data_IF_228727710102
#
_entry.id   IF_228727710102
#
_cell.length_a   1.000
_cell.length_b   1.000
_cell.length_c   1.000
_cell.angle_alpha   90.00
_cell.angle_beta   90.00
_cell.angle_gamma   90.00
#
_symmetry.space_group_name_H-M   'P 1'
#
loop_
_entity.id
_entity.type
_entity.pdbx_description
1 polymer ?
#
# COMPACT_ATOMS: atom_id res chain seq x y z
N UNK A 1 -16.04 -36.98 -6.47
CA UNK A 1 -15.85 -36.83 -5.18
C UNK A 1 -16.65 -35.49 -4.48
N UNK A 2 -17.13 -34.33 -5.57
CA UNK A 2 -18.10 -33.75 -5.19
C UNK A 2 -18.83 -34.13 -3.82
N UNK A 3 -19.91 -34.88 -4.04
CA UNK A 3 -21.19 -35.36 -3.45
C UNK A 3 -20.32 -35.62 -2.08
N UNK A 4 -19.08 -36.20 -1.70
CA UNK A 4 -18.65 -37.07 -0.58
C UNK A 4 -18.18 -35.63 0.22
N UNK A 5 -17.44 -34.21 -0.29
CA UNK A 5 -17.26 -33.60 0.42
C UNK A 5 -18.87 -32.27 1.08
N UNK A 6 -19.84 -32.46 -0.11
CA UNK A 6 -20.62 -31.63 0.25
C UNK A 6 -21.80 -32.67 1.21
N UNK A 7 -21.89 -33.72 1.34
CA UNK A 7 -22.16 -34.63 2.23
C UNK A 7 -21.92 -34.74 3.53
N UNK A 8 -20.57 -34.39 3.55
CA UNK A 8 -19.68 -34.23 4.64
C UNK A 8 -19.73 -32.80 5.36
N UNK A 9 -19.74 -31.99 4.79
CA UNK A 9 -19.75 -30.59 4.88
C UNK A 9 -21.58 -30.02 5.47
N UNK A 10 -22.40 -30.99 4.95
CA UNK A 10 -23.51 -30.70 5.18
C UNK A 10 -23.91 -32.13 7.01
N UNK A 11 -23.52 -32.57 6.91
CA UNK A 11 -23.49 -33.61 8.51
C UNK A 11 -22.73 -33.09 9.43
N UNK A 12 -21.73 -32.19 8.94
CA UNK A 12 -20.85 -31.70 10.38
C UNK A 12 -20.95 -30.01 10.29
N UNK A 13 -20.83 -29.09 9.45
CA UNK A 13 -21.50 -27.97 9.88
C UNK A 13 -23.07 -27.24 9.43
N UNK A 14 -24.04 -28.09 9.30
CA UNK A 14 -25.29 -28.08 8.80
C UNK A 14 -25.61 -27.77 7.16
N UNK A 15 -26.95 -26.65 7.55
CA UNK A 15 -27.35 -26.30 6.31
C UNK A 15 -26.71 -25.32 5.60
N UNK A 16 -26.22 -25.72 4.39
CA UNK A 16 -25.42 -24.42 3.77
C UNK A 16 -25.68 -23.26 3.63
N UNK A 17 -27.21 -23.16 4.06
CA UNK A 17 -27.25 -21.10 3.86
C UNK A 17 -26.94 -20.95 5.45
N UNK A 18 -27.37 -21.87 6.76
CA UNK A 18 -27.13 -21.45 7.77
C UNK A 18 -25.43 -21.64 8.07
N UNK A 19 -24.47 -21.93 7.51
CA UNK A 19 -22.92 -22.13 7.17
C UNK A 19 -22.48 -20.90 7.00
N UNK A 20 -23.46 -20.16 5.82
CA UNK A 20 -22.73 -18.73 5.04
C UNK A 20 -23.10 -17.56 6.07
N UNK A 21 -24.87 -17.52 6.86
CA UNK A 21 -24.96 -16.86 7.44
C UNK A 21 -24.39 -17.08 9.16
N UNK A 22 -24.37 -17.56 9.33
CA UNK A 22 -23.76 -17.86 10.79
C UNK A 22 -22.57 -18.35 11.22
N UNK A 23 -21.57 -18.77 10.08
CA UNK A 23 -20.65 -19.00 9.85
C UNK A 23 -20.64 -20.89 10.29
N UNK A 24 -19.25 -21.32 10.12
CA UNK A 24 -19.08 -22.93 10.19
C UNK A 24 -19.09 -23.26 11.89
N UNK A 25 -19.84 -24.34 12.53
CA UNK A 25 -19.74 -25.06 13.53
C UNK A 25 -18.37 -25.91 13.88
N UNK A 26 -17.50 -25.01 13.99
CA UNK A 26 -16.21 -25.49 14.07
C UNK A 26 -16.08 -26.61 15.52
N UNK A 27 -16.81 -26.69 16.51
CA UNK A 27 -16.98 -27.12 17.97
C UNK A 27 -17.19 -29.10 17.16
N UNK A 28 -18.28 -29.10 16.08
CA UNK A 28 -18.29 -29.86 15.77
C UNK A 28 -17.67 -30.42 14.41
N UNK A 29 -16.66 -30.00 14.01
CA UNK A 29 -15.35 -30.77 13.50
C UNK A 29 -14.78 -31.10 14.12
N UNK A 30 -14.04 -30.70 15.22
CA UNK A 30 -13.29 -30.47 16.20
C UNK A 30 -13.37 -31.97 16.84
N UNK A 31 -14.82 -32.60 17.26
CA UNK A 31 -15.40 -33.56 17.84
C UNK A 31 -15.33 -34.57 16.55
N UNK A 32 -15.10 -34.32 15.55
CA UNK A 32 -15.35 -35.21 14.21
C UNK A 32 -14.00 -35.45 13.93
N UNK A 33 -13.03 -34.65 14.00
CA UNK A 33 -11.68 -34.47 14.26
C UNK A 33 -10.70 -35.48 15.19
N UNK A 34 -11.51 -36.07 16.28
CA UNK A 34 -11.02 -36.21 17.65
C UNK A 34 -11.31 -38.01 17.30
N UNK A 35 -12.85 -38.71 16.97
CA UNK A 35 -13.14 -39.57 16.55
C UNK A 35 -12.70 -39.91 15.62
N UNK A 36 -12.27 -39.38 14.55
CA UNK A 36 -11.48 -40.35 13.08
C UNK A 36 -10.64 -38.69 12.11
N UNK A 37 -9.97 -38.68 12.76
CA UNK A 37 -8.71 -37.36 11.96
C UNK A 37 -8.68 -38.06 10.65
N UNK A 38 -8.35 -38.81 10.55
CA UNK A 38 -8.44 -39.43 9.09
C UNK A 38 -9.18 -38.99 7.92
N UNK A 39 -10.76 -39.09 8.30
CA UNK A 39 -11.87 -38.95 8.26
C UNK A 39 -12.13 -37.20 7.47
N UNK A 40 -11.86 -36.79 8.72
CA UNK A 40 -11.99 -35.25 8.14
C UNK A 40 -11.04 -34.68 7.45
N UNK A 41 -9.82 -34.87 7.95
CA UNK A 41 -8.82 -34.13 6.68
C UNK A 41 -8.76 -34.84 5.25
N UNK A 42 -8.57 -36.12 5.29
CA UNK A 42 -8.76 -36.45 3.50
C UNK A 42 -10.57 -35.53 3.37
N UNK A 43 -11.61 -35.14 4.03
CA UNK A 43 -12.77 -34.51 3.64
C UNK A 43 -12.23 -32.99 3.09
N UNK A 44 -12.06 -32.30 4.22
CA UNK A 44 -11.01 -31.26 4.27
C UNK A 44 -10.12 -31.10 3.00
N UNK A 45 -9.44 -31.65 2.86
CA UNK A 45 -8.57 -31.82 1.17
C UNK A 45 -9.21 -31.75 0.06
N UNK A 46 -10.21 -32.56 -0.42
CA UNK A 46 -11.43 -32.35 -1.00
C UNK A 46 -12.03 -31.14 -0.73
N UNK A 47 -12.40 -30.78 0.01
CA UNK A 47 -13.00 -29.66 0.22
C UNK A 47 -12.24 -28.55 -0.45
N UNK A 48 -10.90 -28.51 -0.27
CA UNK A 48 -10.03 -26.98 -0.59
C UNK A 48 -9.89 -27.94 -2.30
N UNK A 49 -9.62 -29.11 -2.39
CA UNK A 49 -9.43 -29.29 -3.95
C UNK A 49 -10.91 -28.55 -4.58
N UNK A 50 -12.24 -28.75 -4.15
CA UNK A 50 -13.04 -27.76 -4.75
C UNK A 50 -13.07 -26.51 -4.68
N UNK A 51 -12.00 -25.99 -4.45
CA UNK A 51 -12.27 -24.43 -3.63
C UNK A 51 -13.29 -23.81 -2.57
N UNK A 52 -13.47 -24.81 -1.84
CA UNK A 52 -14.53 -24.30 -0.93
C UNK A 52 -13.78 -23.63 0.31
N UNK A 53 -14.39 -22.37 0.43
CA UNK A 53 -13.68 -21.49 1.76
C UNK A 53 -13.65 -22.11 3.35
N UNK A 54 -15.09 -22.71 3.33
CA UNK A 54 -15.25 -23.43 4.60
C UNK A 54 -14.09 -24.49 4.77
N UNK A 55 -13.69 -25.80 4.15
CA UNK A 55 -12.40 -26.06 4.28
C UNK A 55 -11.79 -25.55 4.35
N UNK A 56 -11.29 -24.44 3.88
CA UNK A 56 -9.61 -23.54 4.75
C UNK A 56 -9.85 -23.25 5.49
N UNK A 57 -11.22 -22.51 6.13
CA UNK A 57 -11.40 -21.82 7.60
C UNK A 57 -11.65 -22.97 8.77
N UNK A 58 -11.65 -24.22 8.44
CA UNK A 58 -11.56 -24.93 9.36
C UNK A 58 -10.58 -25.88 9.27
N UNK A 59 -9.07 -25.83 8.23
CA UNK A 59 -7.71 -25.98 8.47
C UNK A 59 -7.57 -25.04 9.58
N UNK A 60 -7.64 -23.58 9.15
CA UNK A 60 -7.35 -22.35 10.19
C UNK A 60 -7.69 -22.76 11.59
N UNK A 61 -9.26 -23.14 11.61
CA UNK A 61 -9.76 -23.61 13.31
C UNK A 61 -8.80 -24.68 13.87
N UNK A 62 -8.29 -25.82 13.08
CA UNK A 62 -7.57 -26.86 13.66
C UNK A 62 -6.57 -26.57 13.81
N UNK A 63 -6.02 -25.15 13.15
CA UNK A 63 -4.20 -25.01 13.33
C UNK A 63 -4.73 -24.30 14.71
N UNK A 64 -5.27 -23.43 15.04
CA UNK A 64 -6.03 -22.35 16.11
C UNK A 64 -5.40 -23.96 17.50
N UNK A 65 -6.07 -24.84 17.46
CA UNK A 65 -6.25 -25.63 18.14
C UNK A 65 -4.94 -26.74 18.34
N UNK A 66 -3.87 -26.54 17.66
CA UNK A 66 -2.87 -27.76 17.62
C UNK A 66 -3.32 -28.67 16.78
N UNK A 67 -3.84 -28.98 15.53
CA UNK A 67 -4.64 -30.45 15.37
C UNK A 67 -5.12 -30.00 13.80
N UNK A 68 -4.15 -29.13 13.14
CA UNK A 68 -4.41 -29.01 11.62
C UNK A 68 -3.41 -29.98 10.78
N UNK A 69 -3.34 -30.57 10.02
CA UNK A 69 -2.45 -31.88 9.26
C UNK A 69 -1.11 -30.90 9.02
N UNK A 70 -0.11 -31.82 8.99
CA UNK A 70 1.28 -31.31 9.20
C UNK A 70 1.74 -31.02 8.06
N UNK A 71 0.89 -30.99 6.86
CA UNK A 71 0.98 -30.90 5.47
C UNK A 71 -0.15 -29.49 5.19
N UNK A 72 -0.58 -28.55 5.87
CA UNK A 72 -1.84 -28.12 5.58
C UNK A 72 -1.43 -26.91 4.63
N UNK A 73 -0.04 -26.05 5.35
CA UNK A 73 0.04 -24.93 4.79
C UNK A 73 0.96 -25.69 3.24
N UNK A 74 1.32 -26.58 3.18
CA UNK A 74 2.47 -27.08 1.70
C UNK A 74 0.70 -27.15 0.72
N UNK A 75 -0.26 -27.68 0.94
CA UNK A 75 -1.97 -28.25 0.31
C UNK A 75 -2.24 -26.59 0.20
N UNK A 76 -2.55 -25.41 0.72
CA UNK A 76 -2.71 -24.37 1.14
C UNK A 76 -2.26 -23.26 0.07
N UNK A 77 -0.72 -23.69 0.37
CA UNK A 77 0.00 -23.20 -1.12
C UNK A 77 0.31 -23.64 -2.24
N UNK A 78 -0.45 -24.79 -2.47
CA UNK A 78 -0.76 -25.18 -3.86
C UNK A 78 -2.01 -24.87 -4.56
N UNK A 79 -2.90 -24.58 -3.93
CA UNK A 79 -4.08 -24.02 -4.02
C UNK A 79 -4.62 -22.33 -4.42
N UNK A 80 -3.25 -21.90 -3.70
CA UNK A 80 -3.30 -20.36 -4.02
C UNK A 80 -3.30 -19.57 -5.02
N UNK A 81 -2.17 -20.48 -6.38
CA UNK A 81 -2.28 -19.95 -7.55
C UNK A 81 -3.75 -19.98 -8.18
N UNK A 82 -4.56 -20.57 -8.01
CA UNK A 82 -5.79 -21.18 -8.23
C UNK A 82 -7.07 -20.38 -7.63
N UNK A 83 -6.70 -19.53 -6.90
CA UNK A 83 -7.55 -19.15 -5.72
C UNK A 83 -8.30 -18.31 -6.77
N UNK A 84 -9.56 -17.64 -5.88
CA UNK A 84 -10.18 -16.53 -6.45
C UNK A 84 -11.51 -15.98 -5.05
N UNK A 85 -11.80 -14.59 -5.35
CA UNK A 85 -13.09 -14.52 -4.34
C UNK A 85 -12.08 -14.56 -3.06
N UNK A 86 -13.34 -14.86 -1.97
CA UNK A 86 -13.60 -15.55 -0.52
C UNK A 86 -12.43 -16.50 -0.71
N UNK A 87 -12.35 -17.65 -1.65
CA UNK A 87 -11.37 -19.12 -1.03
C UNK A 87 -10.15 -17.96 -0.90
N UNK A 88 -9.67 -17.40 -2.04
CA UNK A 88 -8.18 -16.67 -1.97
C UNK A 88 -8.44 -15.88 -0.79
N UNK A 89 -9.02 -15.38 -0.06
CA UNK A 89 -9.55 -14.56 1.38
C UNK A 89 -8.60 -15.27 1.94
N UNK A 90 -9.68 -16.67 2.66
CA UNK A 90 -9.82 -17.64 3.31
C UNK A 90 -8.15 -18.42 3.36
N UNK A 91 -7.81 -18.72 1.55
CA UNK A 91 -6.07 -19.11 1.45
C UNK A 91 -5.50 -18.45 2.29
N UNK A 92 -5.38 -17.54 1.81
CA UNK A 92 -3.95 -15.82 2.66
C UNK A 92 -4.22 -16.15 3.63
N UNK A 93 -5.55 -15.82 4.42
CA UNK A 93 -5.42 -15.73 5.76
C UNK A 93 -5.06 -16.47 6.42
N UNK A 94 -5.32 -18.00 6.03
CA UNK A 94 -4.84 -19.35 6.86
C UNK A 94 -3.37 -19.35 7.08
N UNK A 95 -3.31 -19.16 5.59
CA UNK A 95 -1.56 -19.39 5.12
C UNK A 95 -0.52 -18.58 5.99
N UNK A 96 -1.29 -17.21 6.45
CA UNK A 96 -0.65 -16.38 7.45
C UNK A 96 -0.58 -16.42 8.63
N UNK A 97 -1.64 -17.24 9.18
CA UNK A 97 -1.62 -17.77 10.57
C UNK A 97 -0.64 -18.94 10.63
N UNK A 98 -0.70 -19.96 9.47
CA UNK A 98 -0.36 -20.94 9.55
C UNK A 98 1.47 -20.89 9.59
N UNK A 99 2.04 -20.06 8.96
CA UNK A 99 3.22 -19.79 8.66
C UNK A 99 3.92 -18.51 9.09
N UNK A 100 2.88 -17.39 9.68
CA UNK A 100 3.50 -16.03 10.52
C UNK A 100 4.06 -15.10 9.41
N UNK A 101 3.98 -15.70 8.05
CA UNK A 101 4.05 -14.82 6.98
C UNK A 101 3.49 -13.99 6.47
N UNK A 102 3.83 -12.53 5.97
CA UNK A 102 2.39 -11.55 5.80
C UNK A 102 2.38 -11.27 4.47
N UNK A 103 3.68 -12.65 3.81
CA UNK A 103 3.30 -12.13 2.42
C UNK A 103 1.87 -12.59 1.49
N UNK A 104 1.21 -13.34 2.39
CA UNK A 104 -0.09 -13.58 2.02
C UNK A 104 -0.98 -12.48 2.74
N UNK A 105 -0.23 -11.34 3.09
CA UNK A 105 -1.46 -10.35 3.50
C UNK A 105 -2.25 -9.45 2.14
N UNK A 106 -0.65 -9.56 0.67
CA UNK A 106 -0.96 -8.79 -0.51
C UNK A 106 -2.13 -9.59 -0.97
N UNK A 107 -2.26 -10.99 -0.85
CA UNK A 107 -2.92 -11.61 -1.40
C UNK A 107 -4.44 -11.20 -1.20
N UNK A 108 -4.70 -10.55 0.27
CA UNK A 108 -5.75 -10.38 1.08
C UNK A 108 -6.73 -8.91 0.20
N UNK A 109 -5.01 -8.41 0.29
CA UNK A 109 -5.24 -7.05 -0.60
C UNK A 109 -5.35 -6.39 -1.86
N UNK A 110 -4.75 -7.57 -2.74
CA UNK A 110 -5.56 -7.73 -4.00
C UNK A 110 -6.79 -8.18 -4.61
N UNK A 111 -7.55 -8.83 -3.04
CA UNK A 111 -8.99 -9.20 -3.59
C UNK A 111 -9.79 -7.86 -3.45
N UNK A 112 -9.35 -7.27 -2.27
CA UNK A 112 -9.99 -5.63 -2.00
C UNK A 112 -9.83 -4.63 -3.46
N UNK A 113 -8.78 -4.69 -4.13
CA UNK A 113 -8.10 -3.76 -4.83
C UNK A 113 -8.79 -3.78 -6.13
N UNK A 114 -9.76 -5.30 -6.24
CA UNK A 114 -10.10 -6.02 -7.92
C UNK A 114 -11.26 -5.73 -8.03
N UNK A 115 -11.43 -5.82 -9.32
CA UNK A 115 -12.85 -5.69 -9.52
C UNK A 115 -13.61 -6.89 -9.77
N UNK A 116 -13.82 -8.06 -8.68
CA UNK A 116 -14.21 -9.11 -8.40
C UNK A 116 -15.65 -8.82 -7.72
N UNK A 117 -16.82 -9.79 -7.54
CA UNK A 117 -17.33 -9.69 -7.04
C UNK A 117 -17.46 -9.30 -5.62
N UNK A 118 -18.79 -7.73 -5.27
CA UNK A 118 -18.45 -6.74 -4.02
C UNK A 118 -18.10 -7.86 -2.60
N UNK A 119 -19.18 -8.90 -2.28
CA UNK A 119 -18.80 -10.11 -1.55
C UNK A 119 -17.57 -10.32 -1.02
N UNK A 120 -16.74 -10.85 -1.65
CA UNK A 120 -15.45 -10.98 -1.82
C UNK A 120 -14.41 -9.92 -1.59
N UNK A 121 -14.79 -8.77 -1.33
CA UNK A 121 -14.41 -7.58 -1.61
C UNK A 121 -14.40 -6.95 0.06
N UNK A 122 -15.62 -7.23 0.23
CA UNK A 122 -16.43 -7.28 1.63
C UNK A 122 -15.46 -8.24 2.43
N UNK A 123 -15.40 -9.56 2.58
CA UNK A 123 -14.82 -10.73 3.03
C UNK A 123 -13.19 -10.43 2.82
N UNK A 124 -12.95 -9.36 2.01
CA UNK A 124 -11.43 -8.95 1.83
C UNK A 124 -11.25 -7.50 2.90
N UNK A 125 -12.25 -7.05 2.83
CA UNK A 125 -12.07 -5.62 3.89
C UNK A 125 -11.86 -5.95 5.65
N UNK A 126 -13.17 -6.80 5.45
CA UNK A 126 -12.46 -7.52 7.05
C UNK A 126 -11.69 -8.49 7.47
N UNK A 127 -11.06 -9.07 6.66
CA UNK A 127 -9.97 -9.94 6.78
C UNK A 127 -8.53 -8.92 6.91
N UNK A 128 -8.60 -7.75 6.22
CA UNK A 128 -7.10 -7.02 6.20
C UNK A 128 -6.98 -6.40 7.95
N UNK A 129 -7.72 -5.95 8.33
CA UNK A 129 -7.30 -5.95 9.92
C UNK A 129 -7.12 -6.55 10.72
N UNK A 130 -7.19 -8.09 10.73
CA UNK A 130 -6.93 -9.00 11.68
C UNK A 130 -5.54 -9.63 11.30
N UNK A 131 -5.34 -9.17 9.75
CA UNK A 131 -3.69 -9.87 9.24
C UNK A 131 -2.14 -8.82 10.24
N UNK A 132 -1.28 -9.30 9.91
CA UNK A 132 -0.39 -8.40 9.96
C UNK A 132 -0.36 -7.22 9.25
N UNK A 133 -0.05 -5.72 10.07
CA UNK A 133 -0.21 -4.49 9.09
C UNK A 133 0.74 -4.62 8.07
N UNK A 134 -0.15 -4.74 6.51
CA UNK A 134 1.30 -4.20 5.34
C UNK A 134 0.83 -2.60 5.09
N UNK A 135 2.04 -1.92 4.42
CA UNK A 135 1.84 -0.98 4.04
C UNK A 135 0.49 -1.12 2.65
N UNK A 136 0.55 -2.38 2.17
CA UNK A 136 -0.46 -2.26 1.01
C UNK A 136 -1.61 -2.92 1.67
N UNK A 137 -2.02 -3.68 2.94
CA UNK A 137 -3.22 -3.54 3.26
C UNK A 137 -3.80 -2.33 3.67
N UNK A 138 -3.05 -1.28 4.18
CA UNK A 138 -3.54 -0.18 4.69
C UNK A 138 -4.01 0.65 3.50
N UNK A 139 -3.16 0.69 2.14
CA UNK A 139 -3.52 1.27 0.96
C UNK A 139 -4.71 0.48 0.14
N UNK A 140 -4.61 -0.45 0.29
CA UNK A 140 -6.06 -1.73 -0.32
C UNK A 140 -7.47 -1.06 0.87
N UNK A 141 -7.49 -0.71 2.10
CA UNK A 141 -8.46 -0.23 3.12
C UNK A 141 -8.71 1.45 2.47
N UNK A 142 -7.73 2.03 2.27
CA UNK A 142 -7.84 3.06 1.88
C UNK A 142 -8.76 3.27 0.75
N UNK A 143 -8.20 2.93 -0.57
CA UNK A 143 -8.66 2.25 -1.83
C UNK A 143 -10.33 2.14 -1.60
N UNK A 144 -10.23 0.94 -0.65
CA UNK A 144 -11.78 0.17 -0.39
C UNK A 144 -13.08 0.54 0.12
N UNK A 145 -12.66 1.66 0.51
CA UNK A 145 -13.17 3.07 1.14
C UNK A 145 -13.52 4.33 0.00
N UNK A 146 -12.93 4.15 -1.09
CA UNK A 146 -13.26 4.95 -2.32
C UNK A 146 -14.41 3.88 -2.91
N UNK A 147 -14.32 2.45 -3.05
CA UNK A 147 -15.12 1.59 -3.91
C UNK A 147 -16.27 1.87 -4.17
N UNK A 148 -17.12 1.67 -5.68
CA UNK A 148 -18.60 2.35 -5.83
C UNK A 148 -19.22 1.19 -5.07
N UNK A 149 -18.99 0.36 -4.09
CA UNK A 149 -20.18 -0.59 -3.58
C UNK A 149 -20.16 -0.54 -1.74
N UNK A 150 -21.41 0.49 -1.41
CA UNK A 150 -21.06 1.09 -0.54
C UNK A 150 -20.91 -0.04 1.07
N UNK A 151 -21.25 -0.98 0.95
CA UNK A 151 -20.77 -2.07 1.87
C UNK A 151 -19.50 -2.48 1.77
N UNK A 152 -18.65 -2.36 0.84
CA UNK A 152 -16.92 -2.36 0.85
C UNK A 152 -16.81 -1.07 1.11
N UNK A 153 -16.90 0.04 0.76
CA UNK A 153 -16.51 1.25 1.51
C UNK A 153 -16.73 1.26 3.09
N UNK A 154 -17.94 0.85 3.98
CA UNK A 154 -18.52 0.67 4.78
C UNK A 154 -17.38 -0.35 5.75
N UNK A 155 -17.30 -1.83 5.12
CA UNK A 155 -15.97 -2.51 5.46
C UNK A 155 -14.70 -2.50 5.75
N UNK A 156 -14.28 -1.21 4.74
CA UNK A 156 -13.04 -0.88 4.47
C UNK A 156 -12.80 0.53 5.48
N UNK A 157 -13.76 1.41 5.99
CA UNK A 157 -13.81 2.31 6.71
C UNK A 157 -13.84 1.81 8.00
N UNK A 158 -14.52 0.78 8.54
CA UNK A 158 -14.48 -0.33 9.71
C UNK A 158 -13.04 -0.28 9.98
N UNK A 159 -12.67 -0.77 9.18
CA UNK A 159 -11.03 -1.24 9.31
C UNK A 159 -10.03 -0.29 9.82
N UNK A 160 -10.08 0.36 8.95
CA UNK A 160 -9.27 1.59 9.25
C UNK A 160 -9.45 2.81 10.37
N UNK A 161 -11.05 2.69 10.67
CA UNK A 161 -11.31 3.28 12.00
C UNK A 161 -10.84 1.93 13.14
N UNK A 162 -10.63 0.95 13.47
CA UNK A 162 -10.23 0.28 13.83
C UNK A 162 -9.16 -0.38 14.10
N UNK A 163 -8.29 0.47 13.14
CA UNK A 163 -6.10 0.74 13.44
C UNK A 163 -6.23 2.11 13.98
N UNK A 164 -7.64 2.78 13.69
CA UNK A 164 -6.93 4.32 14.34
C UNK A 164 -7.85 4.10 15.73
N UNK A 165 -8.02 3.19 16.16
CA UNK A 165 -7.99 2.91 17.47
C UNK A 165 -9.96 2.98 18.11
N UNK A 166 -10.80 3.05 17.04
CA UNK A 166 -11.60 3.62 17.48
C UNK A 166 -12.47 2.21 17.73
N UNK A 167 -13.48 2.21 18.68
CA UNK A 167 -14.07 0.49 18.63
C UNK A 167 -15.85 0.26 18.02
N UNK A 168 -16.09 1.50 17.45
CA UNK A 168 -17.35 1.77 17.30
C UNK A 168 -17.42 1.60 15.59
N UNK A 169 -18.36 1.16 15.35
CA UNK A 169 -18.73 0.86 13.59
C UNK A 169 -18.99 2.46 13.26
N UNK A 170 -18.62 2.66 12.11
CA UNK A 170 -18.45 3.59 11.01
C UNK A 170 -20.07 3.92 11.10
N UNK A 171 -20.80 3.08 11.20
CA UNK A 171 -22.31 3.38 11.17
C UNK A 171 -22.81 3.99 11.97
N UNK A 172 -21.89 4.23 13.59
CA UNK A 172 -22.31 5.03 14.57
C UNK A 172 -20.99 6.24 14.68
N UNK A 173 -20.54 6.35 13.34
CA UNK A 173 -19.65 7.14 13.34
C UNK A 173 -20.03 8.24 12.72
N UNK A 174 -20.12 9.88 12.69
CA UNK A 174 -20.66 11.31 12.13
C UNK A 174 -20.35 10.87 10.68
N UNK A 175 -19.13 10.34 10.38
CA UNK A 175 -19.24 10.25 8.72
C UNK A 175 -19.56 9.35 8.11
N UNK A 176 -20.95 8.81 8.97
CA UNK A 176 -21.66 7.21 8.08
C UNK A 176 -22.22 8.16 6.87
N UNK A 177 -23.08 9.15 6.93
CA UNK A 177 -23.20 9.41 5.75
C UNK A 177 -22.76 9.69 4.64
N UNK A 178 -21.38 10.10 4.89
CA UNK A 178 -20.73 10.47 3.82
C UNK A 178 -19.84 9.10 3.26
N UNK A 179 -19.95 8.21 4.04
CA UNK A 179 -19.18 6.88 2.99
C UNK A 179 -20.31 6.08 2.29
N UNK A 180 -21.38 5.81 3.16
CA UNK A 180 -22.71 5.55 2.18
C UNK A 180 -23.50 6.80 1.15
N UNK A 181 -23.07 7.78 1.20
CA UNK A 181 -23.77 8.60 0.03
C UNK A 181 -22.90 8.10 -1.30
N UNK A 182 -23.31 9.29 -2.06
CA UNK A 182 -22.76 9.03 -3.80
C UNK A 182 -21.96 10.18 -4.25
N UNK A 183 -21.24 10.80 -2.85
CA UNK A 183 -20.36 11.83 -3.54
C UNK A 183 -18.70 11.19 -3.24
N UNK A 184 -17.87 11.06 -4.24
CA UNK A 184 -17.14 10.48 -4.54
C UNK A 184 -15.85 11.14 -3.65
N UNK A 185 -15.90 12.61 -3.61
CA UNK A 185 -15.47 13.86 -2.91
C UNK A 185 -15.65 13.47 -1.25
N UNK A 186 -16.72 13.48 -0.72
CA UNK A 186 -17.26 13.16 0.28
C UNK A 186 -16.37 11.44 0.75
N UNK A 187 -16.16 10.75 0.15
CA UNK A 187 -16.02 8.93 0.33
C UNK A 187 -14.15 9.55 0.96
N UNK A 188 -13.33 9.72 -0.40
CA UNK A 188 -12.00 10.77 -0.30
C UNK A 188 -11.66 11.53 0.95
N UNK A 189 -12.48 12.06 1.21
CA UNK A 189 -12.36 12.95 3.14
C UNK A 189 -12.15 11.95 4.04
N UNK A 190 -13.06 11.29 3.88
CA UNK A 190 -13.10 10.29 4.68
C UNK A 190 -12.59 9.48 4.82
N UNK A 191 -11.59 8.70 3.75
CA UNK A 191 -10.63 7.83 3.56
C UNK A 191 -9.34 8.33 4.14
N UNK A 192 -8.82 10.39 3.53
CA UNK A 192 -7.65 10.29 4.13
C UNK A 192 -7.78 11.36 6.15
N UNK A 193 -8.91 11.34 6.12
CA UNK A 193 -9.39 11.49 7.44
C UNK A 193 -9.32 10.13 8.60
N UNK A 194 -9.49 9.47 7.95
CA UNK A 194 -9.94 8.04 8.69
C UNK A 194 -7.70 7.45 8.75
N UNK A 195 -7.20 7.59 7.40
CA UNK A 195 -5.81 6.90 7.06
C UNK A 195 -5.12 7.96 8.02
N UNK A 196 -4.94 9.56 8.24
CA UNK A 196 -4.64 10.56 8.94
C UNK A 196 -4.50 9.94 10.38
N UNK A 197 -6.41 9.30 11.01
CA UNK A 197 -6.18 9.14 12.67
C UNK A 197 -6.01 8.28 12.43
N UNK A 198 -5.29 6.61 11.99
CA UNK A 198 -4.56 5.85 12.16
C UNK A 198 -3.07 6.94 11.95
N UNK A 199 -2.29 7.64 10.88
CA UNK A 199 -0.96 7.98 11.07
C UNK A 199 -0.61 8.94 12.68
N UNK A 200 -2.20 9.55 13.46
CA UNK A 200 -1.73 10.05 14.49
C UNK A 200 -1.79 9.34 15.79
N UNK A 201 -2.61 7.82 15.62
CA UNK A 201 -2.11 7.21 16.54
C UNK A 201 -0.94 5.87 16.35
N UNK A 202 -0.53 6.09 15.08
CA UNK A 202 0.68 5.43 15.23
C UNK A 202 2.03 6.27 15.43
N UNK A 203 1.80 7.47 15.21
CA UNK A 203 2.46 8.46 16.26
C UNK A 203 3.05 7.78 17.63
N UNK A 204 4.10 7.35 17.70
CA UNK A 204 4.21 6.69 19.15
C UNK A 204 6.03 6.79 19.76
N UNK A 205 5.81 6.82 21.04
CA UNK A 205 7.41 6.75 21.37
C UNK A 205 8.01 5.10 21.35
N UNK A 206 9.42 5.20 21.16
CA UNK A 206 10.12 4.34 20.60
C UNK A 206 10.99 4.27 21.70
N UNK A 207 11.59 2.96 22.13
CA UNK A 207 12.47 3.59 23.42
C UNK A 207 11.62 4.06 24.80
N UNK A 208 12.76 3.90 25.88
CA UNK A 208 12.37 4.68 26.89
C UNK A 208 12.76 6.00 27.10
N UNK A 209 12.24 6.91 27.14
CA UNK A 209 12.31 8.59 27.25
C UNK A 209 13.40 8.96 28.64
N UNK A 210 13.44 8.14 29.57
CA UNK A 210 14.21 7.72 31.05
C UNK A 210 15.90 7.48 30.53
N UNK A 211 15.99 7.01 29.45
CA UNK A 211 17.20 5.95 28.57
C UNK A 211 17.39 6.62 27.38
N UNK A 212 16.98 6.05 26.41
CA UNK A 212 16.85 6.76 25.28
C UNK A 212 15.26 6.57 24.51
N UNK A 213 14.72 7.59 23.63
CA UNK A 213 13.39 7.46 23.25
C UNK A 213 13.81 8.08 21.85
N UNK A 214 12.64 7.65 21.15
CA UNK A 214 12.75 8.54 19.65
C UNK A 214 10.68 8.39 19.39
N UNK A 215 10.57 9.75 19.98
CA UNK A 215 8.58 10.30 19.34
C UNK A 215 8.28 10.42 17.94
N UNK A 216 7.92 9.59 17.08
CA UNK A 216 7.47 9.80 15.76
C UNK A 216 5.98 10.49 15.81
N UNK A 217 6.22 11.95 14.89
CA UNK A 217 4.48 12.51 14.99
C UNK A 217 3.85 11.77 14.29
N UNK A 218 2.51 12.06 13.70
CA UNK A 218 1.75 11.59 12.64
C UNK A 218 2.36 11.42 11.71
N UNK A 219 2.25 10.40 10.38
CA UNK A 219 2.61 10.41 9.08
C UNK A 219 2.27 11.10 8.49
N UNK A 220 2.55 11.74 7.50
CA UNK A 220 1.79 12.47 6.63
C UNK A 220 1.41 11.68 5.19
N UNK A 221 1.19 11.24 4.68
CA UNK A 221 0.41 10.01 3.53
C UNK A 221 0.52 10.48 1.94
N UNK A 222 0.28 12.50 2.45
CA UNK A 222 0.74 13.10 1.20
C UNK A 222 1.71 13.43 0.73
N UNK A 223 2.77 13.47 1.90
CA UNK A 223 4.16 13.44 1.52
C UNK A 223 4.84 12.39 2.35
N UNK A 224 5.62 11.83 1.48
CA UNK A 224 6.17 10.40 1.86
C UNK A 224 7.08 11.17 2.79
N UNK A 225 8.11 12.10 3.02
CA UNK A 225 9.30 11.83 3.36
C UNK A 225 9.17 13.09 4.63
N UNK A 226 7.92 13.25 5.14
CA UNK A 226 7.21 14.07 5.75
C UNK A 226 6.58 13.46 7.52
N UNK A 227 7.81 13.59 8.33
CA UNK A 227 7.34 13.03 9.65
C UNK A 227 8.15 13.69 10.36
N UNK A 228 7.39 14.38 11.58
CA UNK A 228 8.29 14.74 12.74
C UNK A 228 8.89 13.81 13.67
N UNK A 229 9.87 13.87 13.64
CA UNK A 229 10.90 13.04 14.60
C UNK A 229 11.01 14.02 16.26
N UNK A 230 11.15 13.44 17.25
CA UNK A 230 12.09 14.02 18.26
C UNK A 230 12.87 13.05 19.12
N UNK A 231 14.56 13.04 19.50
CA UNK A 231 14.66 12.62 20.76
C UNK A 231 14.98 12.76 21.78
N UNK A 232 15.27 12.07 22.46
CA UNK A 232 14.88 12.26 23.93
C UNK A 232 16.14 11.07 24.34
N UNK A 233 16.83 11.43 25.85
CA UNK A 233 18.07 11.19 26.13
C UNK A 233 18.00 11.61 27.59
N UNK A 234 18.01 10.47 28.65
CA UNK A 234 18.30 10.81 30.01
C UNK A 234 16.83 11.57 30.75
N UNK A 235 15.90 11.04 29.85
CA UNK A 235 14.53 12.03 30.32
C UNK A 235 14.10 13.34 29.67
N UNK A 236 15.07 13.68 28.88
CA UNK A 236 15.48 15.65 28.41
C UNK A 236 15.36 15.50 26.91
N UNK A 237 14.42 16.42 26.15
CA UNK A 237 14.03 15.89 24.75
C UNK A 237 15.55 16.95 24.41
N UNK A 238 16.09 16.33 23.41
CA UNK A 238 17.07 17.32 22.74
C UNK A 238 16.74 18.37 21.61
N UNK A 239 17.47 19.13 21.81
CA UNK A 239 17.22 20.17 21.14
C UNK A 239 17.43 19.93 19.37
N UNK A 240 16.43 20.66 18.43
CA UNK A 240 16.68 20.39 17.31
C UNK A 240 15.08 20.81 16.84
N UNK A 241 15.00 21.55 15.36
CA UNK A 241 13.78 21.79 14.67
C UNK A 241 13.05 19.92 15.40
N UNK A 242 11.55 20.55 14.98
CA UNK A 242 10.66 19.38 14.49
C UNK A 242 11.18 19.02 13.04
N UNK A 243 12.18 18.09 12.56
CA UNK A 243 12.65 17.86 11.61
C UNK A 243 11.60 17.02 10.69
N UNK A 244 12.07 16.60 9.67
CA UNK A 244 11.63 16.40 8.27
C UNK A 244 12.19 15.25 7.93
N UNK A 245 12.90 14.24 8.94
CA UNK A 245 14.43 13.57 8.38
C UNK A 245 13.84 11.86 8.85
N UNK A 246 12.91 11.67 7.86
CA UNK A 246 12.64 9.81 7.75
C UNK A 246 14.08 9.44 6.67
N UNK A 247 14.91 10.33 6.13
CA UNK A 247 15.90 9.81 5.06
C UNK A 247 17.14 9.85 6.38
N UNK A 248 17.52 10.97 7.09
CA UNK A 248 18.51 11.00 8.33
C UNK A 248 18.54 10.03 9.29
N UNK A 249 17.47 9.52 9.98
CA UNK A 249 16.73 8.32 10.64
C UNK A 249 16.84 6.75 10.19
N UNK A 250 17.10 6.72 8.39
CA UNK A 250 16.97 5.38 7.59
C UNK A 250 18.43 5.01 7.81
N UNK A 251 19.10 6.22 7.21
CA UNK A 251 20.62 6.13 7.39
C UNK A 251 20.92 5.02 8.79
N UNK A 252 20.84 5.35 9.80
CA UNK A 252 20.94 4.99 10.75
C UNK A 252 20.72 3.96 10.95
N UNK A 253 20.05 2.97 10.56
CA UNK A 253 19.41 1.28 9.82
C UNK A 253 20.03 0.69 9.01
N UNK A 254 20.67 1.72 8.10
CA UNK A 254 21.31 1.01 6.91
C UNK A 254 22.81 0.77 7.20
N UNK A 255 22.90 1.68 8.40
CA UNK A 255 24.59 0.44 9.25
C UNK A 255 24.62 -0.39 9.64
N UNK A 256 23.00 -1.26 9.94
CA UNK A 256 22.51 -2.45 11.04
C UNK A 256 22.31 -3.63 9.79
N UNK A 257 22.77 -3.39 8.49
CA UNK A 257 22.50 -4.19 7.75
C UNK A 257 23.25 -5.66 7.38
N UNK A 258 23.31 -6.70 8.31
CA UNK A 258 24.16 -7.93 8.61
C UNK A 258 23.02 -8.62 8.98
N UNK A 259 22.24 -9.09 8.63
CA UNK A 259 20.85 -10.23 9.40
C UNK A 259 21.69 -11.13 10.49
N UNK A 260 22.48 -11.30 10.29
CA UNK A 260 23.69 -12.68 11.07
C UNK A 260 24.51 -11.61 11.92
N UNK A 261 24.30 -10.26 12.17
CA UNK A 261 25.26 -9.69 13.41
C UNK A 261 24.35 -8.81 14.02
N UNK A 262 24.96 -8.39 15.05
CA UNK A 262 24.28 -7.78 15.67
C UNK A 262 24.71 -6.21 15.23
N UNK A 263 23.76 -5.28 15.31
CA UNK A 263 24.02 -3.84 14.94
C UNK A 263 25.40 -3.07 15.59
N UNK A 264 26.62 -2.96 15.07
CA UNK A 264 27.55 -2.00 15.58
C UNK A 264 27.52 -0.65 15.65
N UNK A 265 26.79 -0.38 16.23
CA UNK A 265 27.14 1.27 16.28
C UNK A 265 28.20 1.57 17.16
N UNK A 266 29.38 2.03 16.06
CA UNK A 266 30.99 2.11 15.98
C UNK A 266 30.51 3.81 16.25
N UNK A 267 30.50 4.43 17.66
CA UNK A 267 29.97 5.38 18.22
C UNK A 267 28.85 6.17 17.80
N UNK A 268 27.92 6.08 18.80
CA UNK A 268 26.67 5.99 18.71
C UNK A 268 26.31 7.67 18.61
N UNK A 269 27.34 8.13 19.79
CA UNK A 269 27.39 9.85 19.75
C UNK A 269 27.38 10.19 18.44
N UNK A 270 28.65 10.41 17.52
CA UNK A 270 28.43 10.87 16.03
C UNK A 270 27.56 10.67 15.24
N UNK A 271 27.10 9.71 15.54
CA UNK A 271 25.57 9.26 14.72
C UNK A 271 24.47 10.10 14.98
N UNK A 272 24.18 10.37 16.23
CA UNK A 272 23.29 11.36 16.88
C UNK A 272 23.49 12.88 16.27
N UNK A 273 24.88 13.32 16.72
CA UNK A 273 25.57 14.44 16.17
C UNK A 273 25.38 15.01 14.54
N UNK A 274 25.70 13.93 13.57
CA UNK A 274 25.26 13.86 12.24
C UNK A 274 23.44 14.18 12.17
N UNK A 275 23.40 13.83 13.02
CA UNK A 275 21.38 13.78 12.94
C UNK A 275 21.15 15.19 13.15
N UNK A 276 21.80 16.07 13.79
CA UNK A 276 21.85 17.43 13.84
C UNK A 276 21.49 17.30 15.49
N UNK A 277 21.32 16.20 15.95
CA UNK A 277 21.26 16.59 18.09
C UNK A 277 22.42 17.12 18.64
N UNK A 278 22.63 18.34 18.35
CA UNK A 278 23.54 18.72 19.19
C UNK A 278 24.03 18.81 20.75
N UNK A 279 24.90 18.96 21.46
CA UNK A 279 24.90 19.10 23.04
C UNK A 279 24.66 17.69 23.53
N UNK A 280 25.21 16.97 23.56
CA UNK A 280 24.75 15.95 23.57
C UNK A 280 25.39 15.71 25.03
N UNK A 281 24.84 15.54 26.98
CA UNK A 281 25.50 15.23 27.79
C UNK A 281 26.79 14.72 27.45
N UNK A 282 27.89 14.93 28.26
CA UNK A 282 29.05 14.00 28.18
C UNK A 282 29.24 12.65 28.84
N UNK A 283 28.09 12.61 30.21
CA UNK A 283 27.96 11.68 30.87
C UNK A 283 27.17 10.92 30.83
N UNK A 284 26.47 10.50 29.31
CA UNK A 284 25.34 9.73 29.53
C UNK A 284 25.73 8.24 29.55
N UNK A 285 25.67 7.36 29.75
CA UNK A 285 26.14 5.46 29.09
C UNK A 285 24.67 5.15 28.71
N UNK A 286 24.26 5.22 27.42
CA UNK A 286 23.74 4.78 26.63
C UNK A 286 23.74 2.50 27.03
N UNK A 287 23.04 2.21 27.12
CA UNK A 287 22.51 0.95 26.37
C UNK A 287 22.74 0.41 24.99
N UNK A 288 23.96 -0.06 24.90
CA UNK A 288 23.70 -0.18 23.40
C UNK A 288 22.91 -1.03 22.77
N UNK A 289 22.69 -2.28 23.59
CA UNK A 289 21.45 -3.10 23.01
C UNK A 289 20.15 -2.62 22.93
N UNK A 290 19.71 -1.73 24.42
CA UNK A 290 18.30 -1.16 24.25
C UNK A 290 18.32 -0.30 23.05
N UNK A 291 19.39 0.49 23.28
CA UNK A 291 19.41 1.83 21.82
C UNK A 291 19.38 1.03 20.43
N UNK A 292 20.36 0.43 20.30
CA UNK A 292 19.93 -0.76 18.78
C UNK A 292 18.56 -0.88 19.32
N UNK A 293 17.42 -2.26 19.60
CA UNK A 293 16.65 -2.19 19.30
C UNK A 293 15.54 -1.03 19.25
N UNK A 294 15.56 0.18 19.89
CA UNK A 294 14.63 1.43 19.62
C UNK A 294 15.16 1.88 18.18
N UNK A 295 16.28 2.04 17.68
CA UNK A 295 16.19 2.26 16.72
C UNK A 295 15.86 1.43 15.37
N UNK A 296 16.41 -0.14 15.82
CA UNK A 296 15.76 -0.89 14.60
C UNK A 296 13.92 -0.92 14.66
N UNK A 297 13.23 -0.59 15.90
CA UNK A 297 11.66 -0.05 16.11
C UNK A 297 11.17 0.89 15.38
N UNK A 298 12.09 2.07 15.28
CA UNK A 298 12.59 3.42 14.60
C UNK A 298 11.94 3.23 13.11
N UNK A 299 13.04 2.65 12.21
CA UNK A 299 13.67 2.45 10.95
C UNK A 299 12.53 1.45 10.38
N UNK A 300 11.99 0.32 10.93
CA UNK A 300 10.68 -0.41 10.47
C UNK A 300 9.33 0.32 10.51
N UNK A 301 9.43 1.37 11.64
CA UNK A 301 8.07 2.18 11.43
C UNK A 301 7.92 2.86 10.32
N UNK A 302 8.95 4.08 9.97
CA UNK A 302 9.35 4.82 8.83
C UNK A 302 9.09 3.85 7.77
N UNK A 303 9.80 3.18 7.28
CA UNK A 303 9.79 1.99 5.98
C UNK A 303 8.55 1.64 5.81
N UNK A 304 7.54 1.48 7.01
CA UNK A 304 6.02 1.06 6.97
C UNK A 304 5.45 2.66 6.31
N UNK A 305 5.72 3.67 6.95
CA UNK A 305 4.80 4.80 6.26
C UNK A 305 5.56 5.26 5.15
N UNK A 306 6.72 5.35 4.38
CA UNK A 306 7.02 5.40 3.00
C UNK A 306 6.37 4.57 2.17
N UNK A 307 6.59 3.42 2.28
CA UNK A 307 5.63 2.44 1.62
C UNK A 307 4.22 2.61 1.38
N UNK A 308 3.50 2.92 2.75
CA UNK A 308 2.05 3.44 2.63
C UNK A 308 2.01 4.68 1.70
N UNK A 309 2.67 5.53 2.23
CA UNK A 309 2.88 6.34 1.49
C UNK A 309 3.27 6.53 -0.31
N UNK A 310 3.84 5.61 -0.68
CA UNK A 310 4.28 5.39 -2.08
C UNK A 310 3.12 4.48 -2.26
N UNK A 311 2.27 3.24 -1.93
CA UNK A 311 0.96 3.02 -2.24
C UNK A 311 -0.13 4.02 -2.19
N UNK A 312 0.29 4.99 -1.41
CA UNK A 312 -0.75 5.72 -1.23
C UNK A 312 -0.65 7.25 -2.31
N UNK A 313 0.32 7.74 -2.38
CA UNK A 313 1.12 8.78 -3.18
C UNK A 313 2.16 8.48 -4.26
N UNK A 314 2.00 9.27 -5.31
CA UNK A 314 3.49 8.92 -6.50
C UNK A 314 4.45 9.10 -6.53
N UNK A 315 5.32 8.28 -7.20
CA UNK A 315 6.67 7.38 -6.68
C UNK A 315 7.76 8.31 -6.99
N UNK A 316 7.75 9.51 -7.99
CA UNK A 316 8.55 10.62 -8.38
C UNK A 316 7.29 11.47 -8.88
N UNK A 317 7.65 12.92 -8.55
CA UNK A 317 7.67 14.30 -8.99
C UNK A 317 8.41 15.22 -9.56
N UNK A 318 8.66 14.99 -11.21
CA UNK A 318 9.52 15.74 -11.66
C UNK A 318 9.24 17.14 -12.33
N UNK A 319 9.46 18.30 -12.56
CA UNK A 319 9.29 19.31 -12.53
C UNK A 319 8.08 19.56 -11.84
N UNK A 320 7.62 21.37 -11.90
CA UNK A 320 6.64 21.96 -11.15
C UNK A 320 4.98 22.04 -11.81
N UNK A 321 4.25 20.71 -10.80
CA UNK A 321 2.60 20.72 -11.04
C UNK A 321 2.14 22.20 -11.62
N UNK A 322 2.44 23.00 -10.85
CA UNK A 322 1.84 24.19 -11.78
C UNK A 322 2.14 24.89 -12.94
N UNK A 323 3.28 24.15 -13.63
CA UNK A 323 3.65 24.83 -14.31
C UNK A 323 3.29 23.16 -15.49
N UNK A 324 4.95 22.63 -15.66
CA UNK A 324 4.93 21.42 -16.40
C UNK A 324 5.76 20.10 -15.39
N UNK A 325 4.84 19.01 -14.95
CA UNK A 325 5.38 18.17 -14.11
C UNK A 325 4.85 16.53 -14.61
N UNK A 326 6.06 15.48 -14.40
CA UNK A 326 5.48 14.12 -14.45
C UNK A 326 5.80 13.68 -13.32
N UNK A 327 4.40 13.20 -12.76
CA UNK A 327 3.88 11.93 -11.80
C UNK A 327 4.55 10.64 -12.14
N UNK A 328 5.78 10.13 -11.82
CA UNK A 328 5.95 8.39 -12.28
C UNK A 328 5.81 7.43 -10.78
N UNK A 329 4.36 6.51 -11.02
CA UNK A 329 4.18 5.96 -10.18
C UNK A 329 5.10 4.66 -9.94
N UNK A 330 4.65 3.75 -9.15
CA UNK A 330 5.51 2.70 -8.78
C UNK A 330 5.31 1.71 -10.58
N UNK A 331 6.30 0.84 -10.41
CA UNK A 331 6.13 -0.54 -11.83
C UNK A 331 5.12 -1.20 -11.60
N UNK A 332 4.33 -1.64 -12.47
CA UNK A 332 3.11 -2.53 -12.16
C UNK A 332 3.72 -3.85 -11.54
N UNK A 333 2.99 -4.48 -10.58
CA UNK A 333 3.89 -5.53 -9.88
C UNK A 333 3.33 -6.89 -10.61
N UNK A 334 2.69 -6.87 -11.73
CA UNK A 334 2.62 -7.98 -12.93
C UNK A 334 4.01 -7.79 -14.37
N UNK A 335 3.95 -6.35 -14.46
CA UNK A 335 4.95 -5.94 -15.26
C UNK A 335 6.07 -4.85 -15.13
N UNK A 336 6.89 -5.20 -14.65
CA UNK A 336 8.20 -4.08 -14.36
C UNK A 336 8.73 -3.10 -15.49
N UNK A 337 7.81 -3.53 -16.88
CA UNK A 337 8.24 -2.51 -17.47
C UNK A 337 6.90 -1.19 -18.06
N UNK A 338 5.51 -1.38 -17.23
CA UNK A 338 5.17 -0.35 -16.78
C UNK A 338 5.06 0.08 -15.50
N UNK A 339 4.57 1.31 -15.69
CA UNK A 339 4.63 2.41 -14.51
C UNK A 339 3.68 3.47 -15.18
N UNK A 340 2.71 3.65 -13.88
CA UNK A 340 2.34 4.76 -13.66
C UNK A 340 2.92 6.46 -14.31
N UNK A 341 2.13 7.19 -15.26
CA UNK A 341 3.37 8.15 -15.15
C UNK A 341 2.09 9.51 -15.92
N UNK A 342 2.09 10.10 -14.81
CA UNK A 342 1.06 11.20 -15.25
C UNK A 342 1.61 12.76 -15.50
N UNK A 343 1.29 13.15 -16.40
CA UNK A 343 1.29 15.05 -16.83
C UNK A 343 0.75 15.71 -15.95
N UNK A 344 1.38 16.31 -15.48
CA UNK A 344 1.08 17.92 -14.78
C UNK A 344 0.89 18.94 -16.21
N UNK A 345 -0.15 20.25 -16.03
CA UNK A 345 0.18 20.88 -16.86
C UNK A 345 -0.67 21.89 -16.00
N UNK A 346 -0.14 23.63 -15.47
CA UNK A 346 -1.04 24.52 -15.00
C UNK A 346 -1.82 23.83 -13.78
N UNK A 347 -1.15 23.18 -13.02
CA UNK A 347 -1.36 22.52 -11.63
C UNK A 347 -2.70 21.52 -11.93
N UNK A 348 -3.06 20.58 -13.28
CA UNK A 348 -3.77 19.93 -13.37
C UNK A 348 -3.47 19.06 -13.98
N UNK A 349 -3.99 17.36 -13.81
CA UNK A 349 -3.62 16.65 -14.69
C UNK A 349 -3.67 16.19 -15.99
N UNK A 350 -2.79 16.30 -17.08
CA UNK A 350 -2.82 16.44 -18.61
C UNK A 350 -2.90 15.05 -19.27
N UNK A 351 -2.84 13.73 -18.25
CA UNK A 351 -3.01 12.67 -18.52
C UNK A 351 -3.79 11.72 -17.90
N UNK A 352 -5.34 12.03 -17.42
CA UNK A 352 -6.05 11.49 -17.09
C UNK A 352 -6.64 10.26 -17.20
N UNK A 353 -6.13 9.82 -18.34
CA UNK A 353 -6.58 8.27 -18.82
C UNK A 353 -5.29 7.89 -19.41
N UNK A 354 -5.15 6.41 -19.51
CA UNK A 354 -4.13 5.86 -19.73
C UNK A 354 -3.17 6.02 -19.58
N UNK A 355 -2.56 6.78 -18.39
CA UNK A 355 -1.35 7.13 -17.57
C UNK A 355 -0.66 6.06 -17.25
N UNK A 356 -0.30 4.81 -17.88
CA UNK A 356 0.15 3.50 -17.45
C UNK A 356 0.98 3.76 -18.98
N UNK A 357 2.33 4.09 -18.72
CA UNK A 357 3.37 3.98 -20.00
C UNK A 357 4.26 2.86 -19.69
N UNK A 358 4.30 1.99 -20.81
CA UNK A 358 5.45 1.17 -21.36
C UNK A 358 6.96 1.89 -21.88
N UNK A 359 7.50 1.24 -20.46
CA UNK A 359 8.54 2.67 -19.59
C UNK A 359 9.54 2.45 -21.23
N UNK A 360 9.96 1.58 -21.90
CA UNK A 360 11.18 1.52 -22.72
C UNK A 360 10.75 2.62 -23.91
N UNK A 361 9.33 2.25 -24.70
CA UNK A 361 8.70 3.06 -25.50
C UNK A 361 8.50 4.37 -25.54
N UNK A 362 8.27 4.94 -23.95
CA UNK A 362 7.45 6.28 -23.44
C UNK A 362 9.06 6.67 -23.59
N UNK A 363 10.05 6.26 -22.72
CA UNK A 363 11.01 7.22 -22.21
C UNK A 363 11.75 7.88 -23.50
N UNK A 364 11.58 6.55 -25.06
CA UNK A 364 12.04 6.85 -25.87
C UNK A 364 11.59 7.94 -26.53
N UNK A 365 10.18 7.94 -26.32
CA UNK A 365 9.22 9.27 -27.23
C UNK A 365 9.85 10.34 -26.65
N UNK A 366 9.73 10.58 -24.82
CA UNK A 366 10.47 11.97 -24.58
C UNK A 366 12.12 12.28 -24.70
N UNK A 367 12.46 11.42 -25.02
CA UNK A 367 13.78 11.97 -25.49
C UNK A 367 14.24 12.12 -27.06
N UNK A 368 13.22 11.68 -27.83
CA UNK A 368 12.76 12.18 -28.99
C UNK A 368 12.42 13.47 -29.36
N UNK A 369 11.37 14.01 -28.55
CA UNK A 369 10.95 15.02 -28.25
C UNK A 369 11.60 16.27 -27.88
N UNK A 370 12.30 16.22 -26.61
CA UNK A 370 13.63 16.98 -26.12
C UNK A 370 14.37 17.26 -27.15
N UNK A 371 15.24 16.34 -27.72
CA UNK A 371 16.08 16.16 -29.39
C UNK A 371 15.51 17.26 -30.01
N UNK A 372 14.01 17.21 -30.80
CA UNK A 372 13.51 18.27 -31.57
C UNK A 372 13.33 19.40 -31.42
N UNK A 373 13.01 19.93 -29.71
CA UNK A 373 13.02 21.38 -29.11
C UNK A 373 13.77 21.63 -29.28
N UNK A 374 15.24 21.16 -28.95
CA UNK A 374 16.67 21.57 -29.08
C UNK A 374 17.09 22.20 -30.39
N UNK A 375 16.76 21.60 -31.26
CA UNK A 375 17.01 21.64 -32.95
C UNK A 375 15.52 22.99 -33.39
N UNK A 376 15.41 23.47 -32.29
CA UNK A 376 13.87 24.67 -33.14
C UNK A 376 13.39 24.07 -33.50
N UNK A 377 12.82 23.09 -33.69
CA UNK A 377 11.85 22.44 -34.40
C UNK A 377 10.54 22.05 -33.21
N UNK A 378 9.38 22.82 -33.59
CA UNK A 378 7.66 22.49 -32.77
C UNK A 378 7.19 21.42 -33.11
N UNK A 379 7.67 19.72 -32.56
CA UNK A 379 6.57 18.72 -33.01
C UNK A 379 5.62 19.25 -32.11
N UNK A 380 4.49 18.51 -32.44
CA UNK A 380 3.15 18.67 -31.94
C UNK A 380 3.42 17.58 -30.13
N UNK A 381 3.36 18.76 -29.69
CA UNK A 381 3.17 18.19 -27.96
C UNK A 381 2.74 17.33 -27.66
N UNK A 382 3.43 16.00 -26.63
CA UNK A 382 3.15 15.23 -26.45
C UNK A 382 2.24 14.51 -27.32
N UNK A 383 3.22 13.80 -28.46
CA UNK A 383 3.06 12.68 -28.99
C UNK A 383 3.59 11.55 -28.66
N UNK A 384 3.87 11.52 -27.64
CA UNK A 384 4.44 10.41 -27.43
C UNK A 384 3.71 8.93 -26.94
N UNK A 385 2.63 8.63 -27.40
CA UNK A 385 2.13 7.17 -28.07
C UNK A 385 1.01 6.82 -27.23
N UNK A 386 0.36 5.95 -26.65
CA UNK A 386 -0.80 5.57 -25.94
C UNK A 386 -0.93 6.57 -24.50
N UNK A 387 0.21 6.56 -23.83
CA UNK A 387 0.04 7.92 -22.61
C UNK A 387 -0.69 9.03 -22.82
N UNK A 388 -0.08 9.61 -24.11
CA UNK A 388 -0.38 11.07 -24.26
C UNK A 388 -1.56 11.17 -25.18
N UNK A 389 -2.40 9.74 -25.79
CA UNK A 389 -2.74 10.24 -27.25
C UNK A 389 -4.10 11.17 -27.42
N UNK A 390 -4.62 10.69 -26.08
CA UNK A 390 -6.06 12.06 -25.70
C UNK A 390 -5.41 13.31 -25.51
N UNK A 391 -4.32 13.95 -25.45
CA UNK A 391 -3.20 14.89 -25.44
C UNK A 391 -3.29 15.66 -26.76
N UNK A 392 -4.23 16.63 -27.36
CA UNK A 392 -4.05 17.50 -28.95
C UNK A 392 -3.20 18.98 -27.87
N UNK A 393 -1.88 19.26 -28.41
CA UNK A 393 -1.09 20.50 -27.68
C UNK A 393 -0.30 20.82 -28.66
N UNK A 394 -0.63 22.13 -28.64
CA UNK A 394 -0.10 23.63 -29.93
C UNK A 394 0.86 24.37 -28.98
N UNK A 395 2.26 23.95 -29.46
CA UNK A 395 3.70 24.62 -28.39
C UNK A 395 3.86 26.13 -29.71
N UNK A 396 3.19 27.08 -28.93
CA UNK A 396 4.28 28.19 -29.41
C UNK A 396 4.99 28.58 -29.67
N UNK A 397 5.64 29.47 -31.11
CA UNK A 397 7.04 29.62 -30.50
C UNK A 397 7.38 30.70 -29.55
N UNK A 398 6.24 30.99 -29.31
CA UNK A 398 6.40 32.38 -27.81
C UNK A 398 6.39 31.27 -26.40
N UNK A 399 6.37 29.87 -26.50
CA UNK A 399 6.38 29.30 -25.49
C UNK A 399 5.19 28.89 -24.67
N UNK A 400 4.21 29.62 -25.52
CA UNK A 400 2.52 29.00 -24.86
C UNK A 400 2.30 28.17 -25.57
N UNK A 401 1.75 27.41 -24.43
CA UNK A 401 1.46 25.70 -24.96
C UNK A 401 -0.46 25.80 -24.54
N UNK A 402 -1.07 25.95 -25.99
CA UNK A 402 -2.20 25.53 -26.03
C UNK A 402 -2.87 23.88 -25.96
N UNK A 403 -3.57 23.39 -25.28
CA UNK A 403 -3.37 21.94 -25.14
C UNK A 403 -5.20 21.81 -25.11
N UNK A 404 -5.60 20.88 -25.59
CA UNK A 404 -7.02 20.65 -25.64
C UNK A 404 -6.59 18.96 -24.89
N UNK A 405 -7.44 18.36 -23.91
CA UNK A 405 -7.60 17.35 -23.23
C UNK A 405 -8.98 16.79 -24.42
N UNK A 406 -8.81 15.67 -25.08
CA UNK A 406 -9.96 15.24 -25.60
C UNK A 406 -10.54 13.80 -24.54
N UNK A 407 -12.04 14.33 -24.35
CA UNK A 407 -12.59 13.46 -23.35
C UNK A 407 -13.05 12.22 -24.47
N UNK A 408 -12.71 10.77 -24.24
CA UNK A 408 -13.65 9.45 -24.48
C UNK A 408 -14.60 9.39 -23.92
N UNK A 409 -14.93 10.05 -22.74
CA UNK A 409 -16.14 9.87 -21.58
C UNK A 409 -17.00 10.32 -22.63
N UNK A 410 -18.03 10.09 -23.00
CA UNK A 410 -19.37 10.59 -23.53
C UNK A 410 -19.76 11.44 -21.87
N UNK A 411 -20.29 12.60 -22.13
CA UNK A 411 -20.89 14.09 -21.18
C UNK A 411 -19.66 14.28 -20.45
N UNK A 412 -18.17 14.52 -20.56
CA UNK A 412 -17.39 14.83 -19.49
C UNK A 412 -17.03 16.01 -20.47
N UNK A 413 -17.05 15.93 -21.64
CA UNK A 413 -16.40 17.67 -22.16
C UNK A 413 -14.96 17.26 -22.38
N UNK A 414 -14.20 18.40 -23.88
CA UNK A 414 -13.26 18.21 -23.80
C UNK A 414 -12.97 19.40 -22.91
N UNK A 415 -11.67 19.24 -22.47
CA UNK A 415 -10.96 20.28 -21.83
C UNK A 415 -9.90 21.26 -22.28
N UNK A 416 -9.54 22.80 -22.01
CA UNK A 416 -8.81 23.17 -22.67
C UNK A 416 -8.03 24.05 -21.36
N UNK A 417 -6.80 24.36 -21.71
CA UNK A 417 -6.41 25.08 -21.19
C UNK A 417 -5.08 26.06 -22.14
N UNK A 418 -4.70 26.64 -21.01
CA UNK A 418 -3.24 27.73 -21.73
C UNK A 418 -2.18 27.71 -20.92
N UNK A 419 -1.12 27.14 -20.83
CA UNK A 419 0.43 27.67 -20.24
C UNK A 419 1.17 27.79 -20.79
N UNK A 420 2.01 29.09 -19.69
CA UNK A 420 3.06 29.43 -20.67
C UNK A 420 4.36 28.60 -19.74
N UNK A 421 5.14 28.29 -20.93
CA UNK A 421 6.25 27.28 -20.43
C UNK A 421 7.49 27.86 -21.24
N UNK A 422 8.46 27.46 -20.28
CA UNK A 422 10.25 27.53 -21.32
C UNK A 422 10.08 26.42 -21.64
N UNK A 423 10.68 26.69 -22.81
CA UNK A 423 11.54 25.39 -23.81
C UNK A 423 12.49 24.90 -23.31
N UNK A 424 13.46 25.74 -22.22
CA UNK A 424 14.51 24.65 -21.50
C UNK A 424 13.85 23.76 -20.44
N UNK A 425 12.39 24.54 -20.08
CA UNK A 425 12.13 24.07 -18.66
C UNK A 425 11.24 22.63 -19.20
N UNK A 426 10.71 22.88 -20.27
CA UNK A 426 9.71 21.45 -21.14
C UNK A 426 11.20 20.84 -21.54
N UNK A 427 12.49 20.52 -22.09
CA UNK A 427 13.24 20.05 -22.31
C UNK A 427 13.66 19.31 -21.15
N UNK A 428 14.20 19.67 -19.97
CA UNK A 428 14.54 19.69 -19.00
C UNK A 428 13.40 18.50 -18.17
N UNK A 429 12.30 18.87 -18.18
CA UNK A 429 11.08 17.92 -17.53
C UNK A 429 11.33 16.23 -18.37
N UNK A 430 11.01 16.49 -19.70
CA UNK A 430 11.37 15.65 -20.70
C UNK A 430 12.29 14.80 -20.49
N UNK A 431 12.94 15.35 -20.62
CA UNK A 431 14.55 14.41 -20.23
C UNK A 431 14.54 13.67 -18.92
N UNK A 432 15.12 14.83 -17.98
CA UNK A 432 14.72 14.30 -16.69
C UNK A 432 13.90 12.63 -16.38
N UNK A 433 12.79 12.78 -16.97
CA UNK A 433 11.73 12.00 -17.09
C UNK A 433 12.14 10.58 -17.67
N UNK A 434 12.64 10.87 -19.03
CA UNK A 434 12.85 10.00 -19.72
C UNK A 434 14.30 9.04 -18.88
N UNK A 435 14.95 9.59 -18.54
CA UNK A 435 16.07 9.26 -17.85
C UNK A 435 15.82 8.38 -16.50
N UNK A 436 14.92 8.96 -15.78
CA UNK A 436 14.41 8.15 -14.69
C UNK A 436 13.46 6.77 -15.14
N UNK A 437 13.23 7.22 -15.99
CA UNK A 437 12.46 6.07 -16.50
C UNK A 437 12.96 4.91 -17.18
N UNK A 438 14.64 5.11 -17.82
CA UNK A 438 15.45 4.55 -18.28
C UNK A 438 16.51 3.69 -17.23
N UNK A 439 16.73 4.80 -16.59
CA UNK A 439 17.80 4.30 -15.38
C UNK A 439 17.09 2.97 -14.35
N UNK A 440 15.69 3.34 -14.02
CA UNK A 440 14.75 2.22 -13.47
C UNK A 440 14.64 1.10 -14.14
N UNK A 441 14.42 1.01 -15.18
CA UNK A 441 14.50 -0.14 -16.25
C UNK A 441 15.04 -1.16 -16.04
N UNK A 442 16.73 -0.85 -16.28
CA UNK A 442 17.97 -1.59 -15.94
C UNK A 442 18.13 -2.75 -14.55
N UNK A 443 17.63 -1.70 -14.38
CA UNK A 443 17.42 -2.21 -12.32
C UNK A 443 16.20 -3.27 -11.94
N UNK A 444 15.43 -3.66 -12.74
CA UNK A 444 14.18 -4.32 -12.52
C UNK A 444 13.98 -5.94 -13.80
N UNK A 445 15.19 -5.74 -14.17
CA UNK A 445 15.30 -6.69 -15.34
C UNK A 445 16.71 -7.63 -15.00
#
# INVERSE_FOLDING_TARGET
MSDAWQEFRREVFGDPYLVWHDGADVGVLVAEHERGPERAERMLRAGVGEHDHVAVESLGALARSGRAPSDAAALLRSALPSADGVFRVRTAQVLCELTGDDEYTSEVAAVLEGVGHWGDRIDAALALPRLPMTPRSLAALHRGVLDEESLVRQHSANGLLGLAGWKADIAQHKRFAQVTGEDPAGWRAVADGLLGAFAKRAARVHGDKASFAIELGAADYLVPHHRVARAYLDGTRLPGPDRSHVHALRNIGVHTTHPDRPASYQNLRPALEQLGFADLPESVALDEDATAATLAAVAAALDFDIDVSRWCATDLLIGDRTRIAFEVGSADPDSPRLRTCTLWLDGRIATPFDNTAYVPQFAHSLRTDAARYRRGRSPDFADWGPTTDDLSADLQPDGTLRYRLHSRIDGVGDREGVVRLDLDEIIAVLEETADALGERSVEAG
#
